data_IF_131306749227
#
_entry.id   IF_131306749227
#
_cell.length_a   1.000
_cell.length_b   1.000
_cell.length_c   1.000
_cell.angle_alpha   90.00
_cell.angle_beta   90.00
_cell.angle_gamma   90.00
#
_symmetry.space_group_name_H-M   'P 1'
#
loop_
_entity.id
_entity.type
_entity.pdbx_description
1 polymer ?
#
# COMPACT_ATOMS: atom_id res chain seq x y z
N UNK A 1 -6.44 7.70 -18.01
CA UNK A 1 -6.18 6.61 -16.80
C UNK A 1 -7.23 5.23 -16.52
N UNK A 2 -5.93 4.65 -16.37
CA UNK A 2 -6.67 2.96 -16.28
C UNK A 2 -7.12 2.80 -14.67
N UNK A 3 -8.34 2.68 -14.09
CA UNK A 3 -8.38 3.09 -13.09
C UNK A 3 -8.15 1.62 -11.93
N UNK A 4 -8.24 0.89 -12.93
CA UNK A 4 -8.11 -1.03 -12.15
C UNK A 4 -6.32 -1.37 -12.34
N UNK A 5 -5.63 -0.52 -12.27
CA UNK A 5 -4.24 -0.79 -11.50
C UNK A 5 -3.52 -0.19 -10.54
N UNK A 6 -3.29 -0.95 -9.89
CA UNK A 6 -1.81 -0.52 -8.89
C UNK A 6 -0.93 0.75 -9.36
N UNK A 7 -0.44 1.24 -8.40
CA UNK A 7 -0.05 2.56 -8.89
C UNK A 7 1.73 1.94 -8.73
N UNK A 8 2.38 1.87 -9.52
CA UNK A 8 3.54 1.72 -9.91
C UNK A 8 4.64 1.77 -8.59
N UNK A 9 4.69 3.02 -7.87
CA UNK A 9 5.59 3.10 -6.45
C UNK A 9 5.25 2.27 -5.18
N UNK A 10 3.23 2.45 -5.61
CA UNK A 10 2.86 1.84 -4.46
C UNK A 10 3.32 -0.24 -4.54
N UNK A 11 3.34 -0.36 -5.80
CA UNK A 11 3.61 -2.16 -6.49
C UNK A 11 5.03 -1.74 -5.66
N UNK A 12 5.91 -1.27 -6.24
CA UNK A 12 7.55 -1.31 -5.74
C UNK A 12 7.73 -1.46 -4.21
N UNK A 13 7.02 -0.30 -3.27
CA UNK A 13 6.84 -0.73 -1.84
C UNK A 13 6.32 -2.05 -1.35
N UNK A 14 5.35 -2.24 -1.58
CA UNK A 14 4.65 -3.62 -1.72
C UNK A 14 5.86 -4.45 -1.96
N UNK A 15 6.14 -4.49 -2.70
CA UNK A 15 7.34 -5.71 -3.28
C UNK A 15 8.71 -5.70 -2.25
N UNK A 16 8.84 -4.58 -1.95
CA UNK A 16 10.23 -4.26 -0.92
C UNK A 16 9.92 -4.99 0.18
N UNK A 17 8.74 -4.92 1.03
CA UNK A 17 8.24 -4.98 2.25
C UNK A 17 8.05 -6.60 2.37
N UNK A 18 6.82 -7.05 1.59
CA UNK A 18 6.20 -8.16 1.70
C UNK A 18 7.27 -9.52 0.74
N UNK A 19 8.39 -8.98 -0.23
CA UNK A 19 9.09 -9.70 -0.99
C UNK A 19 8.36 -9.73 -2.61
N UNK A 20 9.65 -10.03 -3.07
CA UNK A 20 9.22 -9.50 -4.93
C UNK A 20 8.69 -10.68 -5.46
N UNK A 21 8.43 -11.85 -4.69
CA UNK A 21 7.86 -13.44 -5.75
C UNK A 21 6.29 -12.85 -5.73
N UNK A 22 5.99 -12.32 -4.67
CA UNK A 22 4.33 -11.76 -4.40
C UNK A 22 3.67 -10.73 -5.59
N UNK A 23 5.04 -10.04 -6.58
CA UNK A 23 4.98 -9.26 -7.69
C UNK A 23 3.19 -9.53 -8.75
N UNK A 24 3.31 -10.57 -9.34
CA UNK A 24 2.42 -11.47 -10.29
C UNK A 24 1.18 -11.60 -9.50
N UNK A 25 0.98 -11.08 -7.91
CA UNK A 25 -0.28 -11.38 -7.28
C UNK A 25 -0.62 -10.12 -6.87
N UNK A 26 -0.24 -9.34 -6.52
CA UNK A 26 -0.91 -7.99 -6.20
C UNK A 26 -1.32 -7.30 -7.52
N UNK A 27 -2.81 -6.91 -6.85
CA UNK A 27 -3.65 -6.07 -7.61
C UNK A 27 -4.29 -5.42 -6.54
N UNK A 28 -5.58 -4.97 -6.65
CA UNK A 28 -6.35 -3.65 -6.01
C UNK A 28 -7.09 -4.28 -4.81
N UNK A 29 -7.52 -5.92 -5.22
CA UNK A 29 -8.40 -6.57 -4.22
C UNK A 29 -7.49 -7.46 -3.37
N UNK A 30 -5.92 -7.87 -3.70
CA UNK A 30 -5.35 -7.92 -2.68
C UNK A 30 -5.02 -7.72 -1.36
N UNK A 31 -5.58 -8.42 -0.16
CA UNK A 31 -5.61 -7.97 1.37
C UNK A 31 -4.99 -8.69 2.07
N UNK A 32 -4.55 -7.80 2.95
CA UNK A 32 -3.56 -8.32 3.88
C UNK A 32 -3.65 -9.80 4.31
N UNK A 33 -4.99 -10.87 4.58
CA UNK A 33 -5.44 -12.09 4.32
C UNK A 33 -4.87 -12.91 3.33
N UNK A 34 -4.28 -12.27 1.96
CA UNK A 34 -4.16 -13.09 0.72
C UNK A 34 -2.92 -13.29 0.45
N UNK A 35 -1.65 -12.41 1.63
CA UNK A 35 -0.37 -12.85 1.52
C UNK A 35 0.04 -13.40 2.93
N UNK A 36 0.70 -14.09 2.95
CA UNK A 36 1.08 -14.94 4.18
C UNK A 36 2.05 -13.96 4.84
N UNK A 37 3.04 -13.09 4.40
CA UNK A 37 4.25 -12.17 4.65
C UNK A 37 3.42 -10.81 5.24
N UNK A 38 2.13 -10.23 5.06
CA UNK A 38 1.57 -9.53 5.51
C UNK A 38 0.84 -10.14 6.46
N UNK A 39 1.30 -9.65 7.93
CA UNK A 39 1.51 -9.68 9.26
C UNK A 39 1.26 -8.88 10.08
N UNK A 40 1.29 -8.62 11.26
CA UNK A 40 1.23 -7.22 12.31
C UNK A 40 2.68 -6.41 12.44
N UNK A 41 3.84 -7.50 11.84
CA UNK A 41 5.13 -6.45 11.85
C UNK A 41 5.43 -5.87 10.53
N UNK A 42 5.04 -6.45 9.62
CA UNK A 42 5.20 -5.80 8.03
C UNK A 42 4.00 -5.07 7.55
N UNK A 43 2.90 -4.77 8.20
CA UNK A 43 2.00 -3.82 8.31
C UNK A 43 2.51 -2.82 8.86
N UNK A 44 3.12 -2.61 9.92
CA UNK A 44 3.90 -1.44 10.36
C UNK A 44 4.71 -1.12 9.82
N UNK A 45 5.62 -1.93 8.60
CA UNK A 45 6.62 -1.44 7.84
C UNK A 45 6.13 -1.05 6.71
N UNK A 46 4.90 -1.34 6.21
CA UNK A 46 4.09 -0.76 4.97
C UNK A 46 3.57 0.38 5.61
N UNK A 47 3.15 0.82 6.50
CA UNK A 47 2.71 1.91 7.11
C UNK A 47 3.47 3.19 7.01
N UNK A 48 4.73 2.53 7.86
CA UNK A 48 5.96 3.85 7.90
C UNK A 48 6.69 3.94 6.25
N UNK A 49 6.72 2.67 5.38
CA UNK A 49 7.41 2.88 4.15
C UNK A 49 6.10 3.98 3.24
N UNK A 50 5.26 3.98 3.23
CA UNK A 50 4.28 4.75 3.07
C UNK A 50 4.23 6.28 3.35
N UNK A 51 4.52 6.68 4.40
CA UNK A 51 4.47 7.62 5.13
C UNK A 51 5.92 8.15 4.45
N UNK A 52 6.97 7.39 4.25
CA UNK A 52 8.56 7.97 3.98
C UNK A 52 8.58 8.40 2.03
N UNK A 53 7.99 7.27 1.70
CA UNK A 53 7.77 7.21 0.36
C UNK A 53 6.95 7.66 -0.75
N UNK A 54 6.03 8.73 0.21
CA UNK A 54 4.84 9.63 -0.42
C UNK A 54 4.84 10.75 0.18
N UNK A 55 5.25 11.41 1.45
CA UNK A 55 5.45 12.22 1.99
C UNK A 55 4.48 12.47 3.22
N UNK A 56 4.04 11.01 3.34
CA UNK A 56 2.58 10.92 3.96
C UNK A 56 2.64 11.40 5.39
N UNK A 57 1.57 11.83 6.38
CA UNK A 57 1.21 11.70 7.93
C UNK A 57 0.11 10.43 7.97
N UNK A 58 0.24 9.11 8.20
CA UNK A 58 -0.38 8.08 8.43
C UNK A 58 -0.97 7.91 10.16
N UNK A 59 -2.51 8.64 10.15
CA UNK A 59 -2.52 8.96 12.20
C UNK A 59 -3.24 7.30 12.32
N UNK A 60 -3.23 6.77 13.75
CA UNK A 60 -2.90 5.16 13.89
C UNK A 60 -4.60 4.54 13.07
N UNK A 61 -5.53 5.64 13.03
CA UNK A 61 -6.57 5.51 12.93
C UNK A 61 -7.21 4.99 11.17
N UNK A 62 -6.31 6.00 10.29
CA UNK A 62 -6.34 5.58 8.94
C UNK A 62 -5.72 4.38 8.68
N UNK A 63 -4.40 4.09 9.33
CA UNK A 63 -3.10 2.94 9.62
C UNK A 63 -4.75 1.78 9.74
N UNK A 64 -5.45 1.86 10.33
CA UNK A 64 -6.28 0.62 10.58
C UNK A 64 -6.88 0.45 9.37
N UNK A 65 -7.18 1.30 8.53
CA UNK A 65 -8.23 1.11 6.80
C UNK A 65 -7.12 0.53 6.15
N UNK A 66 -5.44 0.66 6.12
CA UNK A 66 -4.80 -0.04 5.44
C UNK A 66 -4.34 -1.80 5.41
N UNK A 67 -5.79 -2.05 4.65
CA UNK A 67 -5.90 -3.79 5.50
C UNK A 67 -6.06 -4.64 3.71
N UNK A 68 -5.76 -3.33 2.55
CA UNK A 68 -5.69 -3.88 1.34
C UNK A 68 -5.02 -2.65 0.25
N UNK A 69 -4.44 -3.39 -0.58
CA UNK A 69 -3.87 -2.61 -2.15
C UNK A 69 -4.71 -1.34 -2.02
N UNK A 70 -6.12 -1.61 -2.36
CA UNK A 70 -6.55 -0.60 -2.64
C UNK A 70 -7.07 0.60 -1.62
N UNK A 71 -7.07 0.13 -0.35
CA UNK A 71 -7.29 1.02 0.57
C UNK A 71 -6.28 1.99 0.96
N UNK A 72 -4.83 1.16 0.58
CA UNK A 72 -3.71 2.29 0.59
C UNK A 72 -3.83 2.97 -0.45
N UNK A 73 -3.80 2.95 -1.67
CA UNK A 73 -3.78 3.14 -2.85
C UNK A 73 -5.02 5.18 -2.49
N UNK A 74 -5.88 4.68 -2.29
CA UNK A 74 -7.69 5.37 -2.36
C UNK A 74 -6.69 6.44 -0.68
N UNK A 75 -5.75 6.05 0.28
CA UNK A 75 -5.38 6.95 1.58
C UNK A 75 -4.43 7.91 0.41
N UNK A 76 -3.41 7.41 -0.14
CA UNK A 76 -2.49 7.54 -1.38
C UNK A 76 -3.01 8.87 -1.86
N UNK A 77 -4.07 8.68 -2.74
CA UNK A 77 -4.44 9.36 -3.56
C UNK A 77 -5.74 10.59 -2.97
N UNK A 78 -5.81 10.44 -1.58
CA UNK A 78 -6.51 11.44 -0.97
C UNK A 78 -5.52 12.15 -0.56
N UNK A 79 -4.58 12.05 0.09
CA UNK A 79 -3.86 13.02 0.66
C UNK A 79 -2.71 13.85 0.10
N UNK A 80 -2.32 12.71 -1.23
CA UNK A 80 -1.53 13.61 -2.36
C UNK A 80 -2.16 13.66 -3.54
N UNK A 81 -3.01 14.47 -3.30
CA UNK A 81 -3.92 14.75 -5.04
C UNK A 81 -2.89 15.19 -5.79
N UNK A 82 -2.73 14.42 -7.21
CA UNK A 82 -1.56 14.91 -7.81
C UNK A 82 -2.07 16.15 -8.22
N UNK A 83 -1.07 17.00 -7.93
CA UNK A 83 -0.84 18.73 -8.51
C UNK A 83 0.15 18.48 -9.65
N UNK A 84 -1.14 18.41 -11.03
CA UNK A 84 -0.97 18.57 -12.15
C UNK A 84 1.01 17.49 -12.84
#
# INVERSE_FOLDING_TARGET
MNPAAVDPKLLNLLCRVLGKEHRPRISLETRMEDIENWDSLTFIDIVLAVEEEFGLKISPELAQEMVSVEAIQKIIREKHPVST
#
